data_IF_148891497074
#
_entry.id   IF_148891497074
#
_cell.length_a   1.000
_cell.length_b   1.000
_cell.length_c   1.000
_cell.angle_alpha   90.00
_cell.angle_beta   90.00
_cell.angle_gamma   90.00
#
_symmetry.space_group_name_H-M   'P 1'
#
loop_
_entity.id
_entity.type
_entity.pdbx_description
1 polymer ?
#
# COMPACT_ATOMS: atom_id res chain seq x y z
N UNK A 1 50.05 13.37 -62.16
CA UNK A 1 49.65 14.17 -60.96
C UNK A 1 48.10 13.90 -61.30
N UNK A 2 47.27 13.41 -60.44
CA UNK A 2 46.22 12.65 -61.03
C UNK A 2 46.52 11.08 -60.86
N UNK A 3 45.97 10.09 -60.57
CA UNK A 3 44.63 9.80 -59.63
C UNK A 3 45.01 8.39 -58.40
N UNK A 4 45.43 9.31 -57.20
CA UNK A 4 45.41 8.37 -55.89
C UNK A 4 44.26 8.19 -55.23
N UNK A 5 43.04 7.42 -55.73
CA UNK A 5 41.90 7.54 -54.70
C UNK A 5 41.08 6.23 -54.69
N UNK A 6 41.13 5.25 -55.76
CA UNK A 6 40.32 3.87 -55.30
C UNK A 6 40.22 2.37 -55.71
N UNK A 7 41.25 2.70 -54.26
CA UNK A 7 41.39 1.43 -53.86
C UNK A 7 41.28 0.86 -52.28
N UNK A 8 40.19 1.86 -51.95
CA UNK A 8 39.85 1.90 -50.26
C UNK A 8 38.50 1.81 -50.20
N UNK A 9 37.72 1.36 -50.74
CA UNK A 9 35.96 1.05 -50.61
C UNK A 9 35.61 0.04 -50.99
N UNK A 10 36.06 -1.38 -51.76
CA UNK A 10 34.82 -2.25 -51.53
C UNK A 10 35.63 -3.61 -51.19
N UNK A 11 36.36 -3.27 -49.71
CA UNK A 11 36.10 -3.94 -48.98
C UNK A 11 35.50 -3.84 -47.17
N UNK A 12 34.67 -3.11 -47.39
CA UNK A 12 34.12 -2.73 -46.11
C UNK A 12 32.84 -3.34 -45.65
N UNK A 13 31.75 -3.96 -46.76
CA UNK A 13 30.52 -4.26 -46.18
C UNK A 13 30.14 -5.57 -46.25
N UNK A 14 31.28 -6.29 -46.08
CA UNK A 14 30.90 -8.03 -45.92
C UNK A 14 31.31 -8.47 -44.38
N UNK A 15 31.49 -7.42 -42.82
CA UNK A 15 31.75 -7.94 -41.73
C UNK A 15 30.57 -7.32 -40.57
N UNK A 16 29.86 -6.57 -41.37
CA UNK A 16 28.77 -5.95 -40.14
C UNK A 16 27.59 -6.39 -40.55
N UNK A 17 27.45 -7.96 -40.57
CA UNK A 17 26.05 -8.79 -40.54
C UNK A 17 26.02 -9.72 -39.40
N UNK A 18 26.77 -9.75 -38.62
CA UNK A 18 26.82 -10.76 -37.47
C UNK A 18 26.42 -10.04 -35.96
N UNK A 19 25.66 -8.94 -35.60
CA UNK A 19 25.32 -8.55 -34.31
C UNK A 19 23.68 -7.99 -34.51
N UNK A 20 23.29 -8.89 -35.03
CA UNK A 20 21.85 -9.02 -35.13
C UNK A 20 21.53 -9.54 -33.74
N UNK A 21 21.62 -9.44 -32.48
CA UNK A 21 21.44 -10.73 -31.30
C UNK A 21 20.37 -11.59 -31.79
N UNK A 22 20.13 -12.26 -31.28
CA UNK A 22 18.58 -12.75 -31.25
C UNK A 22 18.44 -12.30 -29.80
N UNK A 23 17.07 -11.47 -29.86
CA UNK A 23 16.27 -11.22 -28.56
C UNK A 23 16.23 -12.48 -27.69
N UNK A 24 17.09 -12.94 -26.39
CA UNK A 24 16.27 -14.15 -25.82
C UNK A 24 15.19 -13.40 -25.52
N UNK A 25 13.93 -13.95 -25.87
CA UNK A 25 12.60 -13.80 -25.25
C UNK A 25 12.85 -15.09 -24.03
N UNK A 26 13.11 -14.15 -22.83
CA UNK A 26 13.17 -15.07 -21.97
C UNK A 26 11.75 -15.81 -21.64
N UNK A 27 11.25 -17.00 -22.03
CA UNK A 27 10.15 -17.53 -21.77
C UNK A 27 9.87 -17.49 -20.26
N UNK A 28 9.57 -16.67 -19.98
CA UNK A 28 9.10 -16.12 -18.60
C UNK A 28 8.16 -17.65 -18.11
N UNK A 29 8.37 -19.19 -17.93
CA UNK A 29 7.06 -19.67 -17.48
C UNK A 29 6.52 -18.99 -16.40
N UNK A 30 5.22 -18.63 -16.88
CA UNK A 30 4.12 -17.94 -16.11
C UNK A 30 3.90 -19.45 -15.83
N UNK A 31 4.37 -20.09 -14.25
CA UNK A 31 3.54 -21.09 -13.41
C UNK A 31 1.92 -20.52 -13.31
N UNK A 32 1.31 -21.35 -13.88
CA UNK A 32 -0.31 -21.04 -14.19
C UNK A 32 -0.75 -21.93 -12.85
N UNK A 33 0.14 -22.59 -11.86
CA UNK A 33 -0.95 -22.95 -11.39
C UNK A 33 -1.55 -22.22 -9.86
N UNK A 34 -2.88 -23.12 -9.50
CA UNK A 34 -3.35 -22.42 -8.51
C UNK A 34 -2.61 -22.24 -7.70
N UNK A 35 -2.37 -20.95 -6.65
CA UNK A 35 -1.81 -20.74 -5.39
C UNK A 35 -3.35 -21.04 -4.82
N UNK A 36 -3.51 -22.11 -4.05
CA UNK A 36 -4.23 -22.25 -2.95
C UNK A 36 -3.70 -21.48 -1.92
N UNK A 37 -4.95 -20.68 -1.06
CA UNK A 37 -4.97 -20.16 -0.56
C UNK A 37 -4.44 -20.79 1.27
N UNK A 38 -3.79 -20.97 1.87
CA UNK A 38 -2.83 -21.33 2.67
C UNK A 38 -3.54 -20.55 4.42
N UNK A 39 -3.94 -21.15 5.09
CA UNK A 39 -4.13 -20.19 6.16
C UNK A 39 -3.45 -19.37 6.84
N UNK A 40 -1.92 -19.54 6.81
CA UNK A 40 -0.94 -18.17 7.30
C UNK A 40 -1.77 -17.15 6.57
N UNK A 41 -1.33 -17.66 4.84
CA UNK A 41 -1.97 -15.97 4.14
C UNK A 41 -3.07 -15.57 4.53
N UNK A 42 -4.32 -16.40 4.96
CA UNK A 42 -5.35 -15.42 5.50
C UNK A 42 -5.00 -14.90 6.93
N UNK A 43 -4.31 -15.30 7.78
CA UNK A 43 -4.01 -15.05 8.70
C UNK A 43 -2.88 -13.62 9.26
N UNK A 44 -2.05 -13.57 7.63
CA UNK A 44 -1.18 -12.21 7.60
C UNK A 44 -2.13 -11.71 6.48
N UNK A 45 -3.32 -11.66 6.53
CA UNK A 45 -3.86 -10.41 5.57
C UNK A 45 -4.23 -9.75 6.13
N UNK A 46 -4.01 -8.55 5.54
CA UNK A 46 -4.40 -7.17 5.83
C UNK A 46 -5.75 -6.54 4.83
N UNK A 47 -6.70 -5.43 5.56
CA UNK A 47 -7.46 -5.10 4.79
C UNK A 47 -7.58 -3.42 5.09
N UNK A 48 -8.17 -2.87 3.99
CA UNK A 48 -8.63 -1.77 4.47
C UNK A 48 -9.89 -1.57 4.26
N UNK A 49 -10.04 -0.62 4.56
CA UNK A 49 -12.08 -0.08 4.64
C UNK A 49 -12.46 1.29 4.97
N UNK A 50 -13.54 1.35 5.25
CA UNK A 50 -14.20 3.49 5.59
C UNK A 50 -13.63 4.23 5.34
N UNK A 51 -12.84 4.47 3.64
CA UNK A 51 -11.95 5.39 3.69
C UNK A 51 -13.22 6.51 3.42
N UNK A 52 -12.38 7.88 4.03
CA UNK A 52 -13.13 9.26 3.82
C UNK A 52 -11.86 10.16 3.71
N UNK A 53 -12.32 10.86 3.00
CA UNK A 53 -11.74 12.51 2.51
C UNK A 53 -12.25 13.43 3.55
N UNK A 54 -11.41 14.63 3.66
CA UNK A 54 -11.56 15.41 4.23
C UNK A 54 -12.23 16.34 3.69
N UNK A 55 -13.15 16.76 4.43
CA UNK A 55 -13.58 18.10 3.50
C UNK A 55 -12.71 19.22 2.93
N UNK A 56 -11.54 19.45 3.33
CA UNK A 56 -10.29 20.35 2.53
C UNK A 56 -10.28 19.67 1.55
N UNK A 57 -10.49 18.66 0.90
CA UNK A 57 -9.98 17.20 0.18
C UNK A 57 -8.39 16.73 0.05
N UNK A 58 -7.37 17.79 1.16
CA UNK A 58 -6.16 17.05 1.14
C UNK A 58 -5.82 15.79 1.59
N UNK A 59 -6.57 15.43 2.47
CA UNK A 59 -6.39 14.73 3.11
C UNK A 59 -7.14 12.99 3.13
N UNK A 60 -7.22 12.04 3.14
CA UNK A 60 -7.90 10.84 3.31
C UNK A 60 -7.38 10.49 4.63
N UNK A 61 -8.66 9.88 5.31
CA UNK A 61 -8.50 8.44 6.52
C UNK A 61 -8.76 7.15 6.02
N UNK A 62 -8.59 6.29 6.74
CA UNK A 62 -9.08 4.94 6.57
C UNK A 62 -8.74 4.07 7.24
N UNK A 63 -9.78 2.62 7.88
CA UNK A 63 -9.22 2.10 8.57
C UNK A 63 -8.58 0.76 7.92
N UNK A 64 -7.52 0.20 8.65
CA UNK A 64 -6.83 -0.80 8.20
C UNK A 64 -6.93 -1.98 9.32
N UNK A 65 -6.83 -3.32 8.94
CA UNK A 65 -7.59 -4.01 9.96
C UNK A 65 -6.63 -5.42 9.70
N UNK A 66 -6.35 -6.11 10.53
CA UNK A 66 -5.46 -7.54 10.57
C UNK A 66 -5.92 -8.27 11.74
N UNK A 67 -5.51 -9.55 11.57
CA UNK A 67 -5.77 -10.60 12.64
C UNK A 67 -3.93 -10.59 13.50
N UNK A 68 -4.60 -10.23 14.57
CA UNK A 68 -3.49 -10.05 15.68
C UNK A 68 -3.36 -12.09 16.26
N UNK A 69 -2.52 -12.09 15.63
CA UNK A 69 -2.73 -13.98 16.16
C UNK A 69 -2.01 -14.21 17.80
N UNK A 70 -0.82 -13.49 18.42
CA UNK A 70 -1.25 -13.72 19.32
C UNK A 70 -2.30 -13.99 20.64
N UNK A 71 -2.89 -12.81 19.99
CA UNK A 71 -4.31 -12.44 20.96
C UNK A 71 -5.69 -13.11 20.51
N UNK A 72 -5.53 -14.19 19.49
CA UNK A 72 -6.39 -14.39 18.69
C UNK A 72 -7.72 -13.49 18.46
N UNK A 73 -7.35 -12.26 17.63
CA UNK A 73 -8.57 -11.40 17.67
C UNK A 73 -8.31 -10.82 16.26
N UNK A 74 -9.04 -10.18 15.97
CA UNK A 74 -9.18 -8.91 15.27
C UNK A 74 -8.91 -7.37 15.68
N UNK A 75 -7.81 -7.05 15.29
CA UNK A 75 -7.66 -5.35 15.12
C UNK A 75 -7.67 -4.67 14.45
N UNK A 76 -7.66 -3.13 14.34
CA UNK A 76 -7.79 -2.08 13.64
C UNK A 76 -7.28 -1.02 13.88
N UNK A 77 -6.61 -0.50 13.22
CA UNK A 77 -5.89 1.17 12.99
C UNK A 77 -6.62 2.03 11.93
N UNK A 78 -6.58 3.40 12.61
CA UNK A 78 -6.80 4.63 11.48
C UNK A 78 -5.42 4.83 11.38
N UNK A 79 -5.68 4.96 9.80
CA UNK A 79 -4.15 5.31 8.98
C UNK A 79 -4.70 6.73 7.90
N UNK A 80 -3.58 7.73 8.38
CA UNK A 80 -4.07 9.37 7.38
C UNK A 80 -2.66 8.93 6.24
N UNK A 81 -3.39 9.63 5.05
CA UNK A 81 -2.52 9.72 3.88
C UNK A 81 -3.26 11.11 3.56
N UNK A 82 -2.01 12.03 2.76
CA UNK A 82 -2.43 12.97 1.42
C UNK A 82 -3.25 12.35 0.33
N UNK A 83 -4.31 13.32 -0.54
CA UNK A 83 -4.32 12.72 -1.39
C UNK A 83 -4.47 12.26 -2.88
N UNK A 84 -2.57 12.88 -3.04
CA UNK A 84 -2.16 12.21 -3.59
C UNK A 84 -1.32 10.62 -3.31
N UNK A 85 -0.95 9.97 -2.43
CA UNK A 85 -1.51 9.27 -1.60
C UNK A 85 -0.03 9.02 -0.88
N UNK A 86 0.83 10.20 -0.39
CA UNK A 86 1.90 10.34 -0.18
C UNK A 86 1.46 10.80 1.62
N UNK A 87 2.51 10.45 2.30
CA UNK A 87 2.57 10.98 3.88
C UNK A 87 1.59 9.69 4.47
N UNK A 88 1.45 8.61 3.83
CA UNK A 88 0.61 7.72 5.01
C UNK A 88 1.50 7.14 6.04
N UNK A 89 0.81 7.12 7.18
CA UNK A 89 0.85 6.99 8.54
C UNK A 89 0.11 6.62 9.17
N UNK A 90 0.55 6.10 10.87
CA UNK A 90 -0.59 5.41 11.36
C UNK A 90 -1.36 6.49 12.28
N UNK A 91 -2.18 6.89 12.69
CA UNK A 91 -2.84 7.58 13.42
C UNK A 91 -3.49 7.56 14.61
N UNK A 92 -4.07 6.64 14.81
CA UNK A 92 -4.70 5.86 15.77
C UNK A 92 -5.47 4.51 16.29
N UNK A 93 -5.05 3.77 17.22
CA UNK A 93 -5.87 2.44 17.00
C UNK A 93 -7.76 2.46 17.05
N UNK A 94 -8.06 1.64 16.24
CA UNK A 94 -9.44 1.79 16.63
C UNK A 94 -10.01 1.93 14.71
N UNK A 95 -11.38 1.94 14.17
CA UNK A 95 -12.31 2.02 13.20
C UNK A 95 -13.24 2.63 12.95
N UNK A 96 -13.63 3.00 11.90
CA UNK A 96 -14.80 4.07 11.39
C UNK A 96 -14.28 4.78 11.74
N UNK A 97 -13.49 5.99 10.86
CA UNK A 97 -13.19 7.34 11.02
C UNK A 97 -14.39 7.94 10.11
N UNK A 98 -14.42 9.26 10.87
CA UNK A 98 -15.67 10.17 10.35
C UNK A 98 -15.60 12.09 10.81
N UNK A 99 -14.59 12.44 9.43
CA UNK A 99 -14.74 13.87 10.10
C UNK A 99 -15.59 14.69 10.13
N UNK A 100 -15.19 15.96 11.36
CA UNK A 100 -16.33 17.25 11.12
C UNK A 100 -16.28 18.03 10.14
N UNK A 101 -17.27 18.95 9.69
CA UNK A 101 -17.57 19.53 8.60
C UNK A 101 -16.48 20.56 8.60
N UNK A 102 -15.62 20.97 9.88
CA UNK A 102 -15.06 22.19 9.76
C UNK A 102 -13.17 21.78 9.40
N UNK A 103 -13.57 19.97 9.60
CA UNK A 103 -11.65 19.37 9.06
C UNK A 103 -10.91 19.89 10.06
N UNK A 104 -11.71 20.13 10.93
CA UNK A 104 -10.42 20.23 12.88
C UNK A 104 -10.42 19.15 13.36
N UNK A 105 -11.38 17.97 13.64
CA UNK A 105 -11.58 17.36 14.59
C UNK A 105 -12.30 15.75 13.99
N UNK A 106 -12.02 14.63 14.30
CA UNK A 106 -12.06 13.23 13.65
C UNK A 106 -12.88 12.28 14.73
N UNK A 107 -13.80 11.86 14.67
CA UNK A 107 -14.44 11.02 15.52
C UNK A 107 -14.84 8.85 14.85
N UNK A 108 -14.16 8.52 15.84
CA UNK A 108 -13.93 6.73 15.20
C UNK A 108 -14.53 6.32 16.89
N UNK A 109 -14.82 5.16 16.02
CA UNK A 109 -15.00 3.72 17.17
C UNK A 109 -13.33 3.36 17.79
N UNK A 110 -12.92 3.83 19.10
CA UNK A 110 -11.88 2.40 19.72
C UNK A 110 -12.45 1.79 20.14
N UNK A 111 -11.88 0.43 20.55
CA UNK A 111 -12.23 -1.13 21.71
C UNK A 111 -11.90 -0.14 22.82
N UNK A 112 -13.56 -0.77 23.27
CA UNK A 112 -13.41 -0.21 25.20
C UNK A 112 -12.80 -1.37 25.95
N UNK A 113 -11.77 -1.01 26.49
CA UNK A 113 -11.48 -2.32 27.34
C UNK A 113 -12.36 -2.38 28.58
N UNK A 114 -13.19 -3.47 28.91
CA UNK A 114 -13.76 -3.08 30.41
C UNK A 114 -12.97 -3.44 31.19
N UNK A 115 -13.53 -1.89 31.74
CA UNK A 115 -12.95 -0.99 33.28
C UNK A 115 -13.08 -1.78 33.96
N UNK A 116 -12.75 -3.31 34.20
CA UNK A 116 -12.54 -3.72 35.57
C UNK A 116 -11.52 -3.57 36.46
N UNK A 117 -11.16 -2.26 36.75
CA UNK A 117 -10.23 -1.85 37.43
C UNK A 117 -11.30 -0.89 38.72
N UNK A 118 -11.71 -1.94 39.48
CA UNK A 118 -12.60 -1.06 40.53
C UNK A 118 -12.44 0.33 40.62
N UNK A 119 -13.69 0.96 41.33
CA UNK A 119 -13.12 2.23 42.66
C UNK A 119 -12.82 3.57 41.57
N UNK A 120 -13.65 3.86 40.80
CA UNK A 120 -14.35 5.71 40.67
C UNK A 120 -15.38 5.51 40.11
N UNK A 121 -17.05 5.44 40.88
CA UNK A 121 -17.93 6.34 40.08
C UNK A 121 -17.31 7.73 39.90
N UNK A 122 -17.23 8.27 39.14
CA UNK A 122 -17.48 9.30 37.82
C UNK A 122 -17.06 9.65 36.46
N UNK A 123 -17.55 9.14 34.99
CA UNK A 123 -17.03 9.58 33.98
C UNK A 123 -17.17 8.33 33.20
N UNK A 124 -18.56 8.41 32.76
CA UNK A 124 -18.79 7.61 31.35
C UNK A 124 -18.22 8.57 30.27
N UNK A 125 -17.54 8.77 29.26
CA UNK A 125 -17.63 9.07 28.31
C UNK A 125 -16.93 8.33 27.32
N UNK A 126 -17.91 7.32 26.33
CA UNK A 126 -16.85 7.04 25.39
C UNK A 126 -17.23 7.82 23.75
N UNK A 127 -16.34 8.58 23.62
CA UNK A 127 -15.99 9.60 22.38
C UNK A 127 -14.31 9.86 22.56
N UNK A 128 -13.93 9.41 21.80
CA UNK A 128 -12.52 9.68 21.32
C UNK A 128 -12.33 10.41 20.41
N UNK A 129 -12.53 11.62 20.86
CA UNK A 129 -12.24 12.55 19.27
C UNK A 129 -10.95 12.93 19.47
N UNK A 130 -10.13 13.28 18.37
CA UNK A 130 -9.33 13.98 17.89
C UNK A 130 -9.21 14.37 17.33
#
# INVERSE_FOLDING_TARGET
MFERTLLRRAAWCLVTVALAAPTLALSQSNDSSIKKVALEMYLDQETVSNPRIAPDGQRIVYTRGWIDKMNDRRASSIWIMNADGTRNHFLVDGSGPTWSPDDTRMAFMADGAPEVAANAAHRFKPSSVI
#
